data_IF_920417438559
#
_entry.id   IF_920417438559
#
_cell.length_a   1.000
_cell.length_b   1.000
_cell.length_c   1.000
_cell.angle_alpha   90.00
_cell.angle_beta   90.00
_cell.angle_gamma   90.00
#
_symmetry.space_group_name_H-M   'P 1'
#
loop_
_entity.id
_entity.type
_entity.pdbx_description
1 polymer ?
#
# COMPACT_ATOMS: atom_id res chain seq x y z
N UNK A 1 -6.54 -22.00 9.82
CA UNK A 1 -5.31 -22.29 8.95
C UNK A 1 -4.46 -21.62 9.47
N UNK A 2 -3.42 -22.24 8.93
CA UNK A 2 -1.80 -21.93 9.38
C UNK A 2 -0.90 -21.00 8.37
N UNK A 3 -0.08 -20.28 8.39
CA UNK A 3 0.21 -19.28 7.55
C UNK A 3 0.99 -19.91 6.46
N UNK A 4 1.57 -21.46 6.78
CA UNK A 4 2.45 -22.02 5.54
C UNK A 4 0.78 -22.57 4.99
N UNK A 5 0.01 -22.02 5.11
CA UNK A 5 -1.34 -22.91 3.69
C UNK A 5 -1.07 -21.90 2.50
N UNK A 6 -0.63 -20.74 3.27
CA UNK A 6 -0.30 -19.93 1.12
C UNK A 6 0.85 -19.77 0.72
N UNK A 7 2.14 -20.75 1.33
CA UNK A 7 2.95 -21.13 0.74
C UNK A 7 2.69 -21.44 -0.58
N UNK A 8 3.70 -20.67 -1.60
CA UNK A 8 3.72 -20.85 -2.54
C UNK A 8 5.59 -20.63 -3.32
N UNK A 9 5.90 -21.74 -4.14
CA UNK A 9 7.36 -21.38 -4.54
C UNK A 9 7.55 -19.66 -5.63
N UNK A 10 7.74 -18.91 -5.21
CA UNK A 10 8.35 -17.92 -5.82
C UNK A 10 9.89 -17.40 -6.11
N UNK A 11 10.39 -17.76 -7.33
CA UNK A 11 11.76 -17.53 -7.63
C UNK A 11 12.04 -16.15 -7.53
N UNK A 12 13.19 -15.89 -6.91
CA UNK A 12 13.75 -13.84 -6.41
C UNK A 12 13.90 -13.56 -7.82
N UNK A 13 14.00 -14.05 -8.75
CA UNK A 13 14.12 -13.20 -10.46
C UNK A 13 13.31 -12.62 -10.63
N UNK A 14 11.84 -13.35 -10.05
CA UNK A 14 10.00 -12.73 -10.51
C UNK A 14 9.77 -11.15 -9.62
N UNK A 15 10.58 -11.13 -8.53
CA UNK A 15 10.23 -9.95 -8.14
C UNK A 15 11.05 -8.75 -8.77
N UNK A 16 10.51 -7.89 -9.36
CA UNK A 16 9.99 -6.90 -9.95
C UNK A 16 10.85 -5.69 -9.24
N UNK A 17 12.26 -5.53 -9.74
CA UNK A 17 13.12 -4.17 -9.27
C UNK A 17 12.78 -3.25 -9.52
N UNK A 18 12.41 -2.91 -10.73
CA UNK A 18 11.86 -1.28 -11.80
C UNK A 18 10.27 -1.45 -12.27
N UNK A 19 10.02 -0.53 -12.17
CA UNK A 19 8.37 -0.49 -12.81
C UNK A 19 8.86 -0.32 -14.56
N UNK A 20 7.46 -0.89 -14.96
CA UNK A 20 7.84 -0.72 -16.32
C UNK A 20 7.11 0.15 -17.01
N UNK A 21 8.01 0.85 -18.18
CA UNK A 21 7.42 2.18 -18.93
C UNK A 21 6.56 1.59 -20.39
N UNK A 22 5.71 2.21 -20.55
CA UNK A 22 4.67 3.08 -19.41
C UNK A 22 3.84 2.49 -18.42
N UNK A 23 3.55 2.58 -17.42
CA UNK A 23 3.08 2.48 -16.38
C UNK A 23 1.66 1.11 -16.95
N UNK A 24 1.04 1.88 -17.41
CA UNK A 24 -0.03 0.66 -18.06
C UNK A 24 0.52 -0.37 -19.23
N UNK A 25 1.85 -0.53 -19.53
CA UNK A 25 2.34 -1.56 -20.48
C UNK A 25 2.35 -3.08 -19.28
N UNK A 26 2.44 -2.97 -18.00
CA UNK A 26 2.11 -4.30 -17.11
C UNK A 26 1.45 -5.16 -17.77
N UNK A 27 1.91 -6.56 -17.41
CA UNK A 27 0.95 -7.80 -17.80
C UNK A 27 -0.56 -7.24 -16.61
N UNK A 28 -1.57 -7.84 -17.05
CA UNK A 28 -2.88 -8.33 -16.46
C UNK A 28 -3.23 -9.84 -16.58
N UNK A 29 -2.96 -10.32 -15.27
CA UNK A 29 -4.18 -11.50 -15.12
C UNK A 29 -5.76 -11.05 -14.49
N UNK A 30 -6.67 -11.33 -15.21
CA UNK A 30 -7.90 -11.18 -15.14
C UNK A 30 -8.33 -12.89 -14.69
N UNK A 31 -9.27 -12.73 -13.28
CA UNK A 31 -9.36 -14.14 -12.77
C UNK A 31 -10.99 -13.81 -12.55
N UNK A 32 -11.93 -14.70 -13.01
CA UNK A 32 -13.39 -14.82 -12.52
C UNK A 32 -13.14 -16.06 -11.26
N UNK A 33 -13.83 -14.71 -10.30
CA UNK A 33 -13.54 -15.33 -9.01
C UNK A 33 -14.31 -16.71 -8.58
N UNK A 34 -15.49 -16.73 -9.57
CA UNK A 34 -16.37 -17.33 -9.22
C UNK A 34 -16.23 -19.23 -10.10
N UNK A 35 -15.52 -19.24 -10.93
CA UNK A 35 -15.25 -20.22 -12.15
C UNK A 35 -13.82 -20.39 -11.77
N UNK A 36 -12.56 -19.34 -12.01
CA UNK A 36 -11.20 -19.54 -11.65
C UNK A 36 -10.87 -19.23 -13.12
N UNK A 37 -11.53 -18.96 -13.88
CA UNK A 37 -10.73 -18.99 -15.43
C UNK A 37 -10.08 -17.48 -15.33
N UNK A 38 -9.04 -17.70 -16.02
CA UNK A 38 -8.19 -17.07 -16.23
C UNK A 38 -7.76 -16.54 -17.55
N UNK A 39 -7.78 -15.41 -17.87
CA UNK A 39 -7.44 -14.45 -19.08
C UNK A 39 -6.09 -13.50 -18.80
N UNK A 40 -5.18 -14.02 -19.85
CA UNK A 40 -4.29 -12.37 -19.64
C UNK A 40 -4.29 -11.46 -20.63
N UNK A 41 -3.64 -10.68 -20.49
CA UNK A 41 -3.28 -9.51 -21.17
C UNK A 41 -2.71 -8.13 -20.84
N UNK A 42 -3.25 -7.12 -21.33
CA UNK A 42 -1.76 -5.95 -20.75
C UNK A 42 -2.92 -4.88 -20.10
N UNK A 43 -2.62 -4.14 -18.81
CA UNK A 43 -3.41 -3.27 -18.05
C UNK A 43 -3.99 -2.57 -18.64
N UNK A 44 -3.24 -1.81 -19.76
CA UNK A 44 -4.41 -0.70 -20.59
C UNK A 44 -5.62 -1.22 -21.10
N UNK A 45 -6.03 -2.54 -21.59
CA UNK A 45 -6.87 -3.55 -22.14
C UNK A 45 -7.99 -3.40 -20.64
N UNK A 46 -7.63 -2.93 -19.62
CA UNK A 46 -8.44 -3.17 -18.54
C UNK A 46 -10.11 -3.11 -18.67
N UNK A 47 -9.96 -1.59 -19.87
CA UNK A 47 -11.37 -1.40 -19.57
C UNK A 47 -12.24 -2.43 -20.85
N UNK A 48 -11.64 -3.55 -20.99
CA UNK A 48 -12.39 -4.82 -21.70
C UNK A 48 -13.27 -5.58 -20.74
N UNK A 49 -13.12 -5.18 -19.48
CA UNK A 49 -13.37 -6.10 -18.46
C UNK A 49 -14.06 -5.02 -17.54
N UNK A 50 -14.36 -3.86 -17.69
CA UNK A 50 -15.44 -2.98 -17.11
C UNK A 50 -16.22 -2.65 -17.54
N UNK A 51 -17.59 -2.36 -16.94
CA UNK A 51 -18.43 -2.03 -17.97
C UNK A 51 -19.14 -0.59 -17.38
N UNK A 52 -19.92 0.49 -18.34
CA UNK A 52 -20.23 1.58 -17.69
C UNK A 52 -21.30 1.13 -16.57
N UNK A 53 -21.05 2.26 -15.41
CA UNK A 53 -21.56 2.20 -14.21
C UNK A 53 -21.02 1.47 -13.02
N UNK A 54 -19.56 0.77 -13.22
CA UNK A 54 -18.49 0.40 -12.97
C UNK A 54 -18.12 1.46 -11.72
N UNK A 55 -17.38 1.20 -10.44
CA UNK A 55 -16.95 2.44 -9.36
C UNK A 55 -15.55 1.79 -9.09
N UNK A 56 -14.39 2.68 -9.61
CA UNK A 56 -13.25 2.21 -9.09
C UNK A 56 -12.98 3.21 -7.80
N UNK A 57 -12.49 2.72 -6.86
CA UNK A 57 -12.13 3.00 -5.64
C UNK A 57 -11.06 2.83 -5.15
N UNK A 58 -10.29 4.09 -5.52
CA UNK A 58 -8.61 4.30 -5.51
C UNK A 58 -8.68 5.32 -4.10
N UNK A 59 -7.10 4.66 -3.37
CA UNK A 59 -6.48 5.39 -2.60
C UNK A 59 -5.49 6.28 -3.09
N UNK A 60 -5.89 7.80 -2.24
CA UNK A 60 -5.38 8.65 -3.29
C UNK A 60 -4.05 9.36 -2.16
N UNK A 61 -3.15 8.41 -1.20
CA UNK A 61 -2.68 8.74 -0.35
C UNK A 61 -1.33 8.92 -0.78
N UNK A 62 -0.46 9.92 -0.66
CA UNK A 62 1.03 10.38 -1.04
C UNK A 62 2.12 9.62 -0.42
N UNK A 63 3.53 8.94 -0.76
CA UNK A 63 4.42 8.82 -0.03
C UNK A 63 5.33 9.64 0.08
N UNK A 64 5.45 10.09 1.15
CA UNK A 64 6.71 10.97 1.23
C UNK A 64 8.08 10.56 1.49
N UNK A 65 8.99 11.60 1.43
CA UNK A 65 10.61 10.70 1.13
C UNK A 65 11.00 10.44 2.69
N UNK A 66 10.23 9.66 3.87
CA UNK A 66 10.32 9.80 4.59
C UNK A 66 11.91 9.16 5.13
N UNK A 67 12.37 8.22 4.55
CA UNK A 67 13.91 8.01 4.78
C UNK A 67 15.04 9.09 4.80
N UNK A 68 15.74 9.01 6.24
CA UNK A 68 16.52 10.20 6.57
C UNK A 68 17.92 9.16 6.29
N UNK A 69 18.98 10.12 6.82
CA UNK A 69 20.38 9.78 6.82
C UNK A 69 21.22 10.50 7.46
N UNK A 70 21.62 10.42 8.85
CA UNK A 70 22.43 11.41 9.27
C UNK A 70 23.52 10.62 10.20
N UNK A 71 23.81 11.53 10.83
CA UNK A 71 25.59 11.74 11.79
C UNK A 71 24.91 11.34 12.96
N UNK A 72 25.99 11.87 14.24
CA UNK A 72 25.77 12.00 15.49
C UNK A 72 26.34 13.71 15.25
N UNK A 73 25.37 14.52 15.84
CA UNK A 73 25.76 15.96 15.65
C UNK A 73 26.88 16.54 16.84
N UNK A 74 26.41 16.06 18.03
CA UNK A 74 27.13 16.28 19.48
C UNK A 74 28.11 15.22 19.40
N UNK A 75 28.80 14.47 18.74
CA UNK A 75 29.82 13.76 18.91
C UNK A 75 30.36 13.53 17.69
N UNK A 76 32.20 13.32 17.40
CA UNK A 76 32.49 12.45 16.62
C UNK A 76 31.96 11.19 16.35
N UNK A 77 31.24 11.01 15.33
CA UNK A 77 30.93 9.21 14.57
C UNK A 77 30.94 9.14 13.42
N UNK A 78 31.55 7.83 12.88
CA UNK A 78 31.33 7.21 11.83
C UNK A 78 29.81 6.77 11.28
N UNK A 79 29.30 6.45 12.84
CA UNK A 79 28.51 4.98 12.35
C UNK A 79 27.18 6.24 11.58
N UNK A 80 26.91 6.15 10.21
CA UNK A 80 25.45 6.25 9.58
C UNK A 80 24.10 5.75 9.95
N UNK A 81 23.62 6.81 10.29
CA UNK A 81 21.79 6.52 11.34
C UNK A 81 21.18 6.82 10.11
N UNK A 82 19.83 5.82 9.79
CA UNK A 82 18.80 5.68 8.91
C UNK A 82 17.95 5.97 9.93
N UNK A 83 16.63 7.00 9.76
CA UNK A 83 15.63 7.42 10.46
C UNK A 83 14.63 7.44 9.24
N UNK A 84 13.65 6.35 9.45
CA UNK A 84 11.90 6.07 8.62
C UNK A 84 10.96 6.45 9.37
N UNK A 85 10.71 7.43 9.37
CA UNK A 85 9.64 8.63 9.47
C UNK A 85 8.84 7.53 9.34
N UNK A 86 7.18 6.99 10.60
CA UNK A 86 6.20 6.43 10.70
C UNK A 86 4.86 7.37 10.65
N UNK A 87 4.94 8.22 12.05
CA UNK A 87 3.90 8.77 11.95
C UNK A 87 4.17 10.48 12.68
N UNK A 88 3.93 11.37 12.33
CA UNK A 88 3.25 12.56 12.93
C UNK A 88 3.28 12.57 13.96
N UNK A 89 3.61 13.23 15.30
CA UNK A 89 3.22 13.30 16.37
C UNK A 89 2.23 14.42 16.97
N UNK A 90 3.34 15.72 16.72
CA UNK A 90 2.91 17.20 16.50
C UNK A 90 3.62 17.47 15.48
N UNK A 91 3.85 18.77 15.46
CA UNK A 91 4.70 20.03 14.27
C UNK A 91 6.09 19.52 14.36
N UNK A 92 6.65 19.06 15.67
CA UNK A 92 8.21 19.20 15.43
C UNK A 92 8.90 17.49 15.74
N UNK A 93 7.44 16.38 16.61
CA UNK A 93 7.98 15.16 16.66
C UNK A 93 7.45 14.15 16.10
N UNK A 94 7.99 13.24 15.41
CA UNK A 94 7.99 11.98 14.67
C UNK A 94 8.09 10.56 15.50
N UNK A 95 7.18 9.77 15.36
CA UNK A 95 7.39 8.17 15.43
C UNK A 95 8.22 7.44 14.50
N UNK A 96 9.21 7.32 14.88
CA UNK A 96 10.38 6.33 13.38
C UNK A 96 11.00 4.89 14.22
N UNK A 97 11.48 4.25 12.89
CA UNK A 97 12.36 3.44 13.45
C UNK A 97 13.72 3.87 12.90
N UNK A 98 14.60 3.35 13.67
CA UNK A 98 16.09 3.22 13.11
C UNK A 98 16.91 2.66 13.43
N UNK A 99 17.86 2.54 12.68
CA UNK A 99 19.05 1.80 12.53
C UNK A 99 20.41 2.87 12.77
N UNK A 100 21.40 2.42 13.32
CA UNK A 100 21.09 1.30 14.40
C UNK A 100 20.71 2.08 15.32
N UNK A 101 19.26 0.81 15.93
CA UNK A 101 18.33 1.89 17.02
C UNK A 101 19.14 1.67 18.40
N UNK A 102 20.34 0.30 18.58
CA UNK A 102 20.52 0.36 20.28
C UNK A 102 21.59 1.44 20.18
N UNK A 103 21.75 2.46 19.27
CA UNK A 103 23.21 3.59 19.28
C UNK A 103 22.20 4.89 19.40
N UNK A 104 21.02 4.75 18.76
CA UNK A 104 19.80 6.03 19.19
C UNK A 104 19.32 5.50 20.40
N UNK A 105 20.19 6.36 21.47
CA UNK A 105 19.76 6.40 22.47
C UNK A 105 18.80 7.63 23.06
N UNK A 106 17.77 7.77 24.02
CA UNK A 106 17.57 9.46 24.61
C UNK A 106 18.27 10.19 24.41
N UNK A 107 18.28 11.64 24.36
CA UNK A 107 19.49 12.60 24.19
C UNK A 107 20.39 12.81 22.67
N UNK A 108 20.47 11.56 22.41
CA UNK A 108 21.04 11.30 21.07
C UNK A 108 20.64 12.76 20.06
N UNK A 109 21.86 13.70 19.74
CA UNK A 109 21.10 14.49 18.99
C UNK A 109 21.91 14.22 17.42
N UNK A 110 21.33 14.08 16.00
CA UNK A 110 21.13 13.92 14.69
C UNK A 110 21.11 15.03 13.52
N UNK A 111 22.49 15.17 12.68
CA UNK A 111 22.30 15.77 11.57
C UNK A 111 22.12 15.45 10.39
N UNK A 112 20.67 15.27 10.31
CA UNK A 112 20.31 14.74 8.53
C UNK A 112 20.81 16.31 7.57
N UNK A 113 20.87 17.19 7.73
CA UNK A 113 21.34 18.24 6.69
C UNK A 113 22.02 19.04 7.39
N UNK A 114 22.24 20.50 7.10
CA UNK A 114 22.36 21.98 7.43
C UNK A 114 21.19 22.48 7.49
N UNK A 115 20.02 21.67 7.49
CA UNK A 115 19.13 22.33 7.36
C UNK A 115 17.61 21.76 8.60
N UNK A 116 18.34 20.18 8.90
CA UNK A 116 17.64 19.55 9.58
C UNK A 116 18.45 18.44 10.61
N UNK A 117 18.06 18.97 11.58
CA UNK A 117 18.61 18.50 12.66
C UNK A 117 17.32 17.50 13.71
N UNK A 118 17.82 16.56 14.97
CA UNK A 118 16.62 15.84 15.95
C UNK A 118 17.50 15.61 17.13
N UNK A 119 16.33 14.97 17.95
CA UNK A 119 17.15 14.74 19.40
C UNK A 119 15.92 13.90 19.26
N UNK A 120 16.54 12.51 20.04
CA UNK A 120 15.95 11.20 20.37
C UNK A 120 15.16 12.14 21.96
N UNK A 121 13.92 11.81 21.66
CA UNK A 121 13.61 12.51 23.16
C UNK A 121 12.32 11.13 23.55
N UNK A 122 12.10 9.98 22.73
CA UNK A 122 11.54 8.95 23.41
C UNK A 122 11.74 7.66 22.81
N UNK A 123 11.92 6.64 23.86
CA UNK A 123 11.92 5.17 22.95
C UNK A 123 10.16 4.26 23.09
N UNK A 124 9.16 4.29 22.31
CA UNK A 124 8.42 3.12 22.40
C UNK A 124 8.66 1.94 22.49
N UNK A 125 7.60 1.32 22.22
CA UNK A 125 7.25 -0.26 21.99
C UNK A 125 8.25 -1.06 21.06
N UNK A 126 8.45 -1.87 20.70
CA UNK A 126 9.01 -2.67 19.62
C UNK A 126 9.95 -1.84 18.85
N UNK A 127 10.78 -1.21 19.69
CA UNK A 127 12.15 -0.21 19.50
C UNK A 127 11.88 1.13 18.32
N UNK A 128 10.55 1.44 18.33
CA UNK A 128 10.12 2.75 17.56
C UNK A 128 11.13 4.03 18.99
N UNK A 129 11.15 5.03 17.73
CA UNK A 129 11.89 6.17 18.60
C UNK A 129 11.29 7.15 18.17
N UNK A 130 10.87 7.79 19.46
CA UNK A 130 10.45 9.20 18.79
C UNK A 130 11.69 10.95 18.80
N UNK A 131 11.64 11.07 17.27
CA UNK A 131 12.98 12.22 17.03
C UNK A 131 11.70 13.36 17.05
N UNK A 132 12.41 14.50 17.47
CA UNK A 132 12.22 15.89 17.88
C UNK A 132 13.03 16.62 17.01
N UNK A 133 12.36 17.16 15.82
CA UNK A 133 13.32 17.70 14.66
C UNK A 133 12.81 19.03 14.88
N UNK A 134 14.31 19.70 14.77
CA UNK A 134 14.77 20.54 14.75
C UNK A 134 14.69 21.79 13.12
N UNK A 135 14.67 22.79 12.57
CA UNK A 135 14.21 23.01 11.56
C UNK A 135 14.10 24.69 11.24
N UNK A 136 14.03 25.35 10.32
CA UNK A 136 13.52 26.33 9.88
C UNK A 136 12.70 26.50 8.69
N UNK A 137 11.56 27.01 8.47
CA UNK A 137 10.29 27.49 7.49
C UNK A 137 9.61 25.32 7.51
N UNK A 138 9.34 25.27 6.28
CA UNK A 138 8.15 23.99 6.06
C UNK A 138 8.93 22.76 6.31
N UNK A 139 8.86 21.95 6.96
CA UNK A 139 9.22 20.47 7.00
C UNK A 139 8.79 19.92 6.24
N UNK A 140 8.20 19.76 5.35
CA UNK A 140 7.67 19.07 3.80
C UNK A 140 8.67 19.31 3.03
N UNK A 141 8.76 20.78 2.96
CA UNK A 141 9.86 21.15 1.75
C UNK A 141 11.31 20.92 2.15
N UNK A 142 11.68 20.65 3.46
CA UNK A 142 13.04 20.42 3.83
C UNK A 142 13.00 18.77 3.49
N UNK A 143 11.88 17.88 3.99
CA UNK A 143 11.93 16.61 3.55
C UNK A 143 11.87 16.41 2.49
N UNK A 144 11.38 17.21 1.56
CA UNK A 144 11.67 16.71 -0.19
C UNK A 144 12.99 16.72 -0.79
N UNK A 145 13.56 17.81 0.04
CA UNK A 145 15.25 17.65 -0.27
C UNK A 145 15.82 16.80 0.34
N UNK A 146 15.91 16.38 1.29
CA UNK A 146 16.66 15.59 2.31
C UNK A 146 16.57 14.55 2.54
N UNK A 147 15.15 14.05 2.71
CA UNK A 147 14.86 12.79 2.27
C UNK A 147 14.87 11.99 1.44
N UNK A 148 14.52 10.42 1.28
CA UNK A 148 14.57 9.78 0.37
C UNK A 148 12.94 8.36 0.49
N UNK A 149 12.38 8.26 -0.81
CA UNK A 149 11.35 7.69 -0.86
C UNK A 149 11.61 6.12 -0.05
N UNK A 150 10.95 5.86 0.46
CA UNK A 150 11.33 4.57 1.82
C UNK A 150 11.12 3.09 0.51
N UNK A 151 11.91 2.70 -0.48
CA UNK A 151 11.29 1.72 -0.63
C UNK A 151 11.31 0.19 -0.34
N UNK A 152 10.30 -0.62 -0.66
CA UNK A 152 10.27 -1.84 0.46
C UNK A 152 11.30 -2.57 0.36
N UNK A 153 11.92 -3.51 1.35
CA UNK A 153 13.04 -4.13 1.81
C UNK A 153 13.39 -4.91 0.54
N UNK A 154 12.75 -5.39 -0.48
CA UNK A 154 12.60 -6.64 -1.23
C UNK A 154 13.32 -5.66 -2.53
N UNK A 155 13.43 -4.16 -3.00
CA UNK A 155 13.39 -3.54 -3.80
C UNK A 155 15.70 -3.00 -3.59
N UNK A 156 16.01 -3.58 -4.53
CA UNK A 156 17.37 -3.23 -4.27
C UNK A 156 18.15 -2.01 -5.34
N UNK A 157 17.19 -1.60 -6.02
CA UNK A 157 17.80 -0.68 -7.31
C UNK A 157 16.69 0.38 -6.72
N UNK A 158 17.85 1.44 -6.98
CA UNK A 158 17.07 3.02 -6.78
C UNK A 158 16.20 3.30 -8.25
N UNK A 159 15.51 3.88 -7.99
CA UNK A 159 14.60 4.75 -8.82
C UNK A 159 15.42 5.82 -9.70
N UNK A 160 15.40 5.84 -10.82
CA UNK A 160 15.96 6.87 -11.23
C UNK A 160 15.12 7.80 -11.55
N UNK A 161 13.60 7.79 -11.17
CA UNK A 161 12.74 9.23 -11.11
C UNK A 161 11.67 7.98 -9.80
N UNK A 162 11.69 8.99 -8.54
CA UNK A 162 11.51 8.82 -7.34
C UNK A 162 9.20 9.04 -7.85
N UNK A 163 9.17 9.63 -8.38
CA UNK A 163 7.96 10.36 -8.25
C UNK A 163 6.75 8.57 -8.98
N UNK A 164 7.62 7.50 -9.28
CA UNK A 164 7.43 6.26 -10.02
C UNK A 164 7.11 5.18 -8.64
N UNK A 165 7.47 5.89 -7.65
CA UNK A 165 6.96 5.12 -6.16
C UNK A 165 5.64 6.19 -5.89
N UNK A 166 4.65 6.77 -6.59
CA UNK A 166 3.32 7.58 -6.60
C UNK A 166 2.47 7.34 -7.40
N UNK A 167 0.98 7.06 -7.43
CA UNK A 167 0.18 6.80 -7.93
C UNK A 167 0.25 8.04 -9.01
N UNK A 168 -0.62 7.97 -10.20
CA UNK A 168 -1.29 9.81 -10.35
C UNK A 168 -1.89 10.25 -10.01
N UNK A 169 -2.90 9.57 -9.34
CA UNK A 169 -3.94 10.42 -8.68
C UNK A 169 -3.79 11.09 -6.93
N UNK A 170 -2.30 10.66 -6.43
CA UNK A 170 -2.45 10.69 -5.18
C UNK A 170 -2.21 12.16 -4.91
N UNK A 171 -2.95 12.60 -3.72
CA UNK A 171 -2.62 13.88 -2.97
C UNK A 171 -2.32 14.39 -1.70
N UNK A 172 -2.66 13.01 -0.83
CA UNK A 172 -2.46 13.44 0.66
C UNK A 172 -0.82 12.61 1.06
N UNK A 173 -0.25 13.63 1.32
CA UNK A 173 0.94 13.31 2.20
C UNK A 173 0.82 12.57 3.16
N UNK A 174 2.12 11.36 3.93
CA UNK A 174 1.82 11.25 4.90
C UNK A 174 1.62 9.30 5.15
N UNK A 175 1.87 8.86 3.80
CA UNK A 175 2.28 7.32 4.02
C UNK A 175 4.05 7.05 3.57
N UNK A 176 3.83 5.74 4.27
CA UNK A 176 5.32 5.25 4.08
C UNK A 176 5.31 4.14 2.43
N UNK A 177 4.70 3.86 2.08
CA UNK A 177 4.65 3.29 1.34
C UNK A 177 3.18 2.97 0.25
N UNK A 178 3.39 3.10 -1.53
CA UNK A 178 2.53 3.27 -1.77
C UNK A 178 1.07 2.33 -1.84
N UNK A 179 -0.25 2.63 -2.11
CA UNK A 179 -0.87 1.39 -2.95
C UNK A 179 -0.31 1.21 -4.11
N UNK A 180 0.24 0.01 -4.33
CA UNK A 180 0.91 -0.23 -5.10
C UNK A 180 0.13 -0.79 -7.20
N UNK A 181 -0.96 -1.23 -6.59
CA UNK A 181 -2.05 -1.79 -8.06
C UNK A 181 -2.25 -0.06 -8.40
N UNK A 182 -2.55 0.72 -7.97
CA UNK A 182 -2.76 2.07 -8.92
C UNK A 182 -1.45 2.67 -9.12
N UNK A 183 -0.44 1.87 -9.19
CA UNK A 183 1.25 2.73 -10.10
C UNK A 183 0.87 2.46 -11.49
N UNK A 184 -0.27 1.11 -12.04
CA UNK A 184 -0.20 0.83 -13.43
C UNK A 184 -1.18 1.94 -14.00
N UNK A 185 -2.13 2.99 -13.14
CA UNK A 185 -3.19 3.57 -13.99
C UNK A 185 -2.16 5.19 -14.95
N UNK A 186 -2.57 5.23 -15.79
CA UNK A 186 -1.85 6.58 -16.71
C UNK A 186 -3.28 7.69 -16.26
N UNK A 187 -2.75 8.67 -16.48
CA UNK A 187 -3.82 9.85 -16.62
C UNK A 187 -4.78 9.35 -17.87
N UNK A 188 -4.39 9.34 -19.19
CA UNK A 188 -4.79 9.17 -20.51
C UNK A 188 -5.61 7.75 -19.95
N UNK A 189 -5.47 6.77 -19.77
CA UNK A 189 -5.89 5.22 -19.37
C UNK A 189 -7.35 5.87 -18.22
N UNK A 190 -6.91 6.85 -16.94
CA UNK A 190 -7.82 6.82 -17.00
C UNK A 190 -9.14 7.20 -17.19
N UNK A 191 -8.76 8.62 -18.25
CA UNK A 191 -9.79 9.94 -18.90
C UNK A 191 -10.23 8.69 -20.10
N UNK A 192 -10.01 7.64 -20.33
CA UNK A 192 -10.79 6.33 -21.17
C UNK A 192 -11.75 5.95 -20.37
N UNK A 193 -11.11 5.41 -19.05
CA UNK A 193 -12.59 4.73 -18.55
C UNK A 193 -13.27 5.72 -18.58
N UNK A 194 -13.31 6.92 -17.68
CA UNK A 194 -14.30 7.83 -17.30
C UNK A 194 -15.39 7.78 -18.61
N UNK A 195 -14.60 7.99 -19.91
CA UNK A 195 -15.05 8.32 -21.29
C UNK A 195 -16.06 6.77 -21.32
N UNK A 196 -15.62 5.75 -21.15
CA UNK A 196 -16.51 4.56 -21.18
C UNK A 196 -17.99 4.59 -19.80
N UNK A 197 -17.87 5.38 -19.61
CA UNK A 197 -18.72 5.32 -18.04
C UNK A 197 -18.30 4.93 -16.87
N UNK A 198 -16.99 4.44 -16.43
CA UNK A 198 -16.34 3.97 -15.42
C UNK A 198 -15.89 4.98 -14.36
N UNK A 199 -16.88 4.72 -13.06
CA UNK A 199 -16.57 6.11 -11.99
C UNK A 199 -15.87 5.76 -11.66
N UNK A 200 -14.90 6.78 -10.69
CA UNK A 200 -13.92 6.61 -10.07
C UNK A 200 -14.38 7.84 -8.06
N UNK A 201 -14.00 6.81 -7.61
CA UNK A 201 -14.35 7.59 -5.72
C UNK A 201 -12.93 7.27 -5.30
N UNK A 202 -12.66 8.30 -3.94
CA UNK A 202 -11.27 8.30 -3.66
C UNK A 202 -11.37 8.07 -2.08
N UNK A 203 -10.44 7.15 -1.32
CA UNK A 203 -10.66 7.14 0.22
C UNK A 203 -8.93 7.03 0.64
N UNK A 204 -8.51 7.92 1.17
CA UNK A 204 -7.22 7.78 2.43
C UNK A 204 -7.23 6.77 3.10
N UNK A 205 -5.66 5.66 2.73
CA UNK A 205 -5.09 5.11 3.92
C UNK A 205 -3.85 5.13 3.75
N UNK A 206 -3.31 5.73 4.71
CA UNK A 206 -1.83 5.84 4.98
C UNK A 206 -1.13 4.57 5.31
N UNK A 207 -0.36 4.10 4.37
CA UNK A 207 -0.02 2.64 4.74
C UNK A 207 1.40 2.71 5.31
N UNK A 208 1.04 2.19 6.39
CA UNK A 208 2.66 1.83 7.49
C UNK A 208 3.63 0.40 6.63
N UNK A 209 4.60 0.23 7.06
CA UNK A 209 5.67 -0.26 6.72
C UNK A 209 5.68 -1.81 7.72
N UNK A 210 4.46 -1.73 8.50
CA UNK A 210 3.84 -3.79 8.64
C UNK A 210 3.48 -4.15 7.89
N UNK A 211 2.85 -3.27 6.85
CA UNK A 211 2.29 -4.65 5.28
C UNK A 211 3.76 -5.30 4.54
N UNK A 212 4.97 -4.79 4.90
CA UNK A 212 6.33 -5.25 4.91
C UNK A 212 6.74 -6.30 5.21
N UNK A 213 6.47 -6.65 6.37
CA UNK A 213 6.56 -7.43 7.85
C UNK A 213 6.10 -8.94 7.53
N UNK A 214 6.90 -9.75 7.84
CA UNK A 214 6.24 -11.49 7.23
C UNK A 214 5.31 -11.57 8.67
N UNK A 215 4.28 -12.56 8.37
CA UNK A 215 3.41 -12.83 9.28
C UNK A 215 4.43 -14.15 10.03
N UNK A 216 4.46 -14.00 11.64
CA UNK A 216 4.89 -14.43 12.55
C UNK A 216 4.10 -15.34 13.21
N UNK A 217 3.06 -15.42 13.24
CA UNK A 217 2.39 -16.59 13.55
C UNK A 217 1.99 -18.01 12.99
N UNK A 218 2.22 -18.74 13.70
CA UNK A 218 1.78 -20.01 12.96
C UNK A 218 0.03 -20.11 12.20
N UNK A 219 -0.81 -19.86 13.34
CA UNK A 219 -2.28 -19.75 13.23
C UNK A 219 -2.18 -18.27 12.80
N UNK A 220 -3.18 -18.42 11.64
CA UNK A 220 -3.39 -16.50 11.34
C UNK A 220 -4.49 -16.34 12.55
N UNK A 221 -5.36 -16.80 12.70
CA UNK A 221 -6.20 -15.84 13.43
C UNK A 221 -4.97 -15.27 15.12
N UNK A 222 -3.80 -15.82 15.12
CA UNK A 222 -3.14 -15.61 16.03
C UNK A 222 -2.40 -14.25 15.65
N UNK A 223 -2.56 -13.67 14.44
CA UNK A 223 -1.85 -13.11 13.77
C UNK A 223 -2.54 -11.48 14.15
N UNK A 224 -1.63 -10.77 14.78
CA UNK A 224 -2.11 -9.05 14.76
C UNK A 224 -1.99 -8.02 14.37
N UNK A 225 -2.78 -7.63 13.57
CA UNK A 225 -2.58 -6.65 12.15
C UNK A 225 -2.31 -5.21 12.62
N UNK A 226 -1.39 -4.83 12.53
CA UNK A 226 -0.99 -3.07 12.95
C UNK A 226 -2.45 -2.14 12.30
N UNK A 227 -2.45 -0.82 12.85
CA UNK A 227 -2.90 -0.05 13.17
C UNK A 227 -2.79 1.11 11.67
N UNK A 228 -3.52 1.14 11.11
CA UNK A 228 -3.50 2.43 9.70
C UNK A 228 -4.40 3.46 9.33
N UNK A 229 -4.49 4.78 9.77
CA UNK A 229 -5.41 5.95 9.49
C UNK A 229 -5.80 5.92 8.41
N UNK A 230 -7.00 5.78 8.07
CA UNK A 230 -7.59 6.15 6.99
C UNK A 230 -8.92 7.55 7.24
N UNK A 231 -9.34 7.71 6.21
CA UNK A 231 -9.96 8.78 6.06
C UNK A 231 -11.40 8.43 4.97
N UNK A 232 -12.62 9.28 5.26
CA UNK A 232 -13.68 8.87 4.11
C UNK A 232 -14.31 9.92 3.88
N UNK A 233 -14.45 10.68 2.48
CA UNK A 233 -15.23 11.96 3.11
C UNK A 233 -16.39 11.69 2.50
N UNK A 234 -17.42 12.59 2.65
CA UNK A 234 -19.09 12.92 2.84
C UNK A 234 -19.35 12.79 1.15
N UNK A 235 -18.33 13.54 0.31
CA UNK A 235 -18.38 13.34 -1.25
C UNK A 235 -18.10 11.77 -1.52
N UNK A 236 -17.31 11.44 -1.31
CA UNK A 236 -17.03 9.99 -1.86
C UNK A 236 -18.09 8.79 -0.88
N UNK A 237 -18.49 8.92 0.06
CA UNK A 237 -19.33 8.32 0.52
C UNK A 237 -20.42 8.63 -0.46
N UNK A 238 -21.17 9.40 -0.48
CA UNK A 238 -22.52 9.49 -1.19
C UNK A 238 -22.07 9.21 -2.81
N UNK A 239 -20.93 9.05 -3.41
CA UNK A 239 -20.53 8.27 -4.77
C UNK A 239 -20.90 6.90 -4.34
N UNK A 240 -20.11 6.59 -3.54
CA UNK A 240 -19.83 4.92 -3.19
C UNK A 240 -21.31 4.90 -2.64
N UNK A 241 -21.70 5.37 -1.91
CA UNK A 241 -23.19 4.71 -1.59
C UNK A 241 -24.43 4.79 -3.07
N UNK A 242 -24.22 5.52 -3.70
CA UNK A 242 -24.68 5.84 -4.63
C UNK A 242 -24.92 4.17 -5.87
N UNK A 243 -23.59 4.04 -5.83
CA UNK A 243 -23.18 2.95 -6.66
C UNK A 243 -23.61 1.46 -6.16
N UNK A 244 -23.70 1.57 -4.63
CA UNK A 244 -23.90 0.42 -4.02
C UNK A 244 -26.53 0.11 -4.02
N UNK A 245 -26.64 1.60 -3.89
CA UNK A 245 -27.97 1.54 -3.99
C UNK A 245 -28.46 1.04 -5.27
N UNK A 246 -27.79 1.45 -6.74
CA UNK A 246 -28.01 1.30 -7.76
C UNK A 246 -27.85 -0.48 -8.42
N UNK A 247 -26.92 -1.40 -7.33
CA UNK A 247 -26.49 -2.34 -7.13
C UNK A 247 -25.06 -2.60 -8.67
N UNK A 248 -24.65 -1.61 -8.87
CA UNK A 248 -23.39 -1.17 -9.22
C UNK A 248 -21.99 -1.83 -8.90
N UNK A 249 -20.89 -2.65 -9.96
CA UNK A 249 -20.19 -3.04 -9.06
C UNK A 249 -18.88 -1.72 -8.59
N UNK A 250 -18.72 -2.07 -7.20
CA UNK A 250 -17.50 -1.61 -7.04
C UNK A 250 -16.45 -2.32 -6.10
N UNK A 251 -15.92 -2.09 -6.99
CA UNK A 251 -14.02 -2.66 -7.51
C UNK A 251 -12.80 -1.28 -6.60
N UNK A 252 -12.43 -2.38 -5.65
CA UNK A 252 -11.31 -1.69 -4.81
C UNK A 252 -10.13 -1.63 -5.96
N UNK A 253 -9.67 -0.44 -6.21
CA UNK A 253 -7.90 -0.38 -6.27
C UNK A 253 -6.96 -0.78 -5.42
N UNK A 254 -6.58 -1.86 -5.30
CA UNK A 254 -5.04 -1.74 -3.78
C UNK A 254 -6.82 -3.02 -2.97
N UNK A 255 -5.56 -3.34 -2.08
CA UNK A 255 -6.15 -4.11 -1.08
C UNK A 255 -6.18 -3.20 -0.06
N UNK A 256 -5.55 -1.78 -0.21
CA UNK A 256 -5.78 -0.78 0.69
C UNK A 256 -7.35 -0.07 0.75
N UNK A 257 -7.33 -0.04 -0.60
CA UNK A 257 -8.97 0.53 -0.67
C UNK A 257 -9.96 -0.36 0.00
N UNK A 258 -9.56 -1.63 -0.41
CA UNK A 258 -10.96 -2.90 -0.12
C UNK A 258 -11.35 -2.88 1.38
N UNK A 259 -9.55 -2.54 2.31
CA UNK A 259 -9.59 -2.50 3.51
C UNK A 259 -10.76 -1.54 4.45
N UNK A 260 -10.07 -0.20 3.96
CA UNK A 260 -11.06 1.07 4.11
C UNK A 260 -12.30 0.63 3.54
N UNK A 261 -12.82 0.50 2.37
CA UNK A 261 -14.63 -0.05 2.52
C UNK A 261 -15.30 -1.09 3.51
N UNK A 262 -14.18 -1.63 3.64
CA UNK A 262 -14.92 -3.24 4.85
C UNK A 262 -14.93 -2.80 5.87
N UNK A 263 -14.10 -1.72 6.34
CA UNK A 263 -14.07 -1.02 7.81
C UNK A 263 -14.89 -0.13 7.83
N UNK A 264 -15.69 0.22 6.92
CA UNK A 264 -16.29 1.33 6.95
C UNK A 264 -17.88 1.03 6.42
N UNK A 265 -18.09 -0.19 6.17
CA UNK A 265 -19.46 -0.79 5.67
C UNK A 265 -20.03 -0.99 6.29
N UNK A 266 -21.51 -0.69 6.58
CA UNK A 266 -22.75 -1.34 7.19
C UNK A 266 -22.66 -2.80 6.57
N UNK A 267 -23.40 -3.81 7.66
CA UNK A 267 -23.86 -4.82 6.90
C UNK A 267 -24.73 -5.06 5.58
N UNK A 268 -25.37 -3.32 5.05
CA UNK A 268 -25.88 -3.78 4.02
C UNK A 268 -25.11 -3.06 2.37
N UNK A 269 -23.79 -2.88 3.30
CA UNK A 269 -22.57 -2.51 2.25
C UNK A 269 -22.40 -1.13 2.08
N UNK A 270 -23.36 -0.30 2.87
CA UNK A 270 -23.70 1.04 2.72
C UNK A 270 -21.95 1.66 3.52
N UNK A 271 -21.83 2.75 3.25
CA UNK A 271 -20.03 2.95 3.58
C UNK A 271 -20.56 4.57 4.50
N UNK A 272 -19.81 4.39 5.68
CA UNK A 272 -20.20 6.51 6.52
C UNK A 272 -18.64 6.83 6.53
N UNK A 273 -19.05 8.23 6.24
CA UNK A 273 -18.03 9.27 5.96
C UNK A 273 -16.94 9.27 7.39
N UNK A 274 -15.65 9.44 7.45
CA UNK A 274 -15.20 9.58 8.46
C UNK A 274 -13.71 9.68 8.61
N UNK A 275 -12.85 9.69 9.70
CA UNK A 275 -11.69 8.71 10.11
C UNK A 275 -11.76 8.32 10.99
N UNK A 276 -10.24 7.67 11.17
CA UNK A 276 -9.81 6.59 12.22
C UNK A 276 -8.73 6.03 11.93
N UNK A 277 -8.45 4.77 12.85
CA UNK A 277 -7.58 3.84 12.30
C UNK A 277 -8.30 2.40 12.16
N UNK A 278 -7.94 1.34 11.27
CA UNK A 278 -8.35 0.46 11.41
C UNK A 278 -7.26 -0.91 11.40
N UNK A 279 -7.40 -1.87 12.03
CA UNK A 279 -6.51 -3.08 11.88
C UNK A 279 -7.29 -4.23 11.68
N UNK A 280 -8.31 -4.03 10.64
CA UNK A 280 -9.02 -4.71 10.05
C UNK A 280 -7.99 -6.13 9.52
N UNK A 281 -8.04 -7.42 9.60
CA UNK A 281 -7.77 -8.65 8.76
C UNK A 281 -8.54 -9.31 8.23
N UNK A 282 -8.56 -9.32 7.04
CA UNK A 282 -9.19 -9.96 6.24
C UNK A 282 -8.45 -11.30 5.29
N UNK A 283 -9.52 -12.58 6.02
CA UNK A 283 -8.75 -13.95 5.46
C UNK A 283 -9.47 -14.77 5.09
N UNK A 284 -9.79 -16.02 4.58
CA UNK A 284 -10.76 -16.90 4.10
C UNK A 284 -11.62 -17.19 5.36
N UNK A 285 -12.68 -16.97 4.65
CA UNK A 285 -13.92 -16.75 6.13
C UNK A 285 -14.30 -15.81 6.28
N UNK A 286 -13.87 -14.66 5.63
CA UNK A 286 -14.26 -13.37 6.05
C UNK A 286 -15.71 -13.02 4.93
N UNK A 287 -16.62 -12.13 5.36
CA UNK A 287 -18.02 -12.32 4.10
C UNK A 287 -17.86 -10.55 3.72
N UNK A 288 -17.64 -10.03 2.75
CA UNK A 288 -17.45 -8.86 2.06
C UNK A 288 -18.32 -8.53 1.89
N UNK A 289 -18.62 -7.57 2.27
CA UNK A 289 -20.02 -6.59 2.48
C UNK A 289 -20.67 -5.49 1.57
N UNK A 290 -19.30 -4.82 1.09
CA UNK A 290 -19.50 -4.25 -0.47
C UNK A 290 -18.96 -4.23 -1.70
N UNK A 291 -17.39 -4.88 -1.41
CA UNK A 291 -16.63 -5.40 -3.03
C UNK A 291 -17.06 -6.43 -3.71
N UNK A 292 -17.55 -5.70 -4.89
CA UNK A 292 -17.74 -6.81 -6.33
C UNK A 292 -16.58 -7.36 -6.84
N UNK A 293 -15.23 -6.28 -6.98
CA UNK A 293 -14.17 -6.76 -7.70
C UNK A 293 -12.82 -6.08 -7.28
N UNK A 294 -11.63 -5.91 -7.86
CA UNK A 294 -10.43 -5.97 -6.84
C UNK A 294 -9.24 -6.22 -7.95
N UNK A 295 -8.65 -5.00 -7.77
CA UNK A 295 -7.52 -4.77 -8.81
C UNK A 295 -6.17 -4.83 -7.89
N UNK A 296 -5.34 -5.52 -7.52
CA UNK A 296 -4.48 -5.66 -7.01
C UNK A 296 -3.09 -6.40 -7.91
N UNK A 297 -1.83 -6.24 -7.23
CA UNK A 297 -0.52 -7.13 -7.46
C UNK A 297 -0.46 -8.51 -7.10
N UNK A 298 0.40 -9.06 -7.62
CA UNK A 298 0.89 -10.36 -6.84
C UNK A 298 1.47 -10.29 -5.31
N UNK A 299 1.35 -10.91 -4.54
CA UNK A 299 1.65 -10.71 -3.26
C UNK A 299 2.87 -11.89 -2.63
N UNK A 300 3.70 -11.62 -1.23
CA UNK A 300 4.38 -12.72 -1.33
C UNK A 300 3.87 -13.50 -0.63
N UNK A 301 4.42 -14.92 -0.72
CA UNK A 301 4.06 -15.91 -0.31
C UNK A 301 3.83 -16.30 1.47
N UNK A 302 2.47 -16.33 2.06
CA UNK A 302 2.95 -16.04 3.59
C UNK A 302 2.59 -14.70 3.94
N UNK A 303 2.15 -13.88 3.28
CA UNK A 303 1.51 -12.58 3.39
C UNK A 303 -0.24 -12.48 4.12
N UNK A 304 -0.25 -11.98 4.69
CA UNK A 304 -1.25 -11.06 5.10
C UNK A 304 -2.26 -10.69 3.62
N UNK A 305 -1.44 -10.29 2.53
CA UNK A 305 -2.31 -9.59 1.35
C UNK A 305 -2.83 -10.77 0.81
N UNK A 306 -1.65 -12.07 0.21
CA UNK A 306 -2.22 -13.19 -0.18
C UNK A 306 -3.26 -13.82 0.76
N UNK A 307 -3.31 -13.31 1.58
CA UNK A 307 -4.77 -14.31 2.75
C UNK A 307 -5.94 -13.37 1.98
N UNK A 308 -5.62 -11.90 2.09
CA UNK A 308 -6.87 -11.19 1.54
C UNK A 308 -7.53 -11.50 0.26
N UNK A 309 -6.37 -11.77 -0.53
CA UNK A 309 -6.59 -12.50 -1.84
C UNK A 309 -7.74 -13.45 -1.97
N UNK A 310 -7.04 -14.59 -1.36
CA UNK A 310 -7.71 -15.64 -0.98
C UNK A 310 -8.79 -15.75 -0.50
N UNK A 311 -9.38 -14.93 0.67
CA UNK A 311 -10.82 -14.03 1.17
C UNK A 311 -11.78 -13.79 -0.22
N UNK A 312 -11.31 -13.16 -0.80
CA UNK A 312 -12.09 -12.39 -1.74
C UNK A 312 -12.37 -13.45 -2.93
N UNK A 313 -11.40 -14.29 -3.44
CA UNK A 313 -11.44 -15.41 -4.71
C UNK A 313 -11.73 -16.45 -4.62
N UNK A 314 -11.58 -17.22 -3.65
CA UNK A 314 -11.45 -18.46 -3.21
C UNK A 314 -10.01 -19.16 -3.35
N UNK A 315 -9.77 -19.73 -2.03
CA UNK A 315 -8.03 -20.35 -1.84
C UNK A 315 -7.72 -20.96 -3.15
N UNK A 316 -8.84 -22.20 -3.42
CA UNK A 316 -7.70 -23.02 -4.44
C UNK A 316 -7.72 -22.14 -5.77
N UNK A 317 -8.58 -21.08 -6.31
CA UNK A 317 -8.58 -20.59 -7.31
C UNK A 317 -7.57 -19.37 -7.10
N UNK A 318 -7.12 -19.10 -6.18
CA UNK A 318 -6.03 -18.27 -6.24
C UNK A 318 -4.60 -18.73 -6.06
N UNK A 319 -4.60 -19.70 -5.41
CA UNK A 319 -3.50 -20.49 -5.28
C UNK A 319 -3.08 -21.16 -6.18
N UNK A 320 -3.78 -21.12 -7.48
CA UNK A 320 -3.68 -21.59 -9.06
C UNK A 320 -3.34 -20.73 -9.71
N UNK A 321 -3.96 -19.67 -9.98
CA UNK A 321 -3.52 -17.86 -10.27
C UNK A 321 -2.43 -18.05 -10.01
N UNK A 322 -1.59 -17.82 -8.80
CA UNK A 322 -0.06 -17.60 -8.63
C UNK A 322 0.46 -18.84 -9.19
N UNK A 323 0.47 -19.99 -8.94
CA UNK A 323 1.15 -21.00 -9.50
C UNK A 323 0.78 -20.93 -11.03
N UNK A 324 0.54 -20.12 -12.03
CA UNK A 324 -0.10 -20.30 -13.41
C UNK A 324 1.09 -19.06 -13.52
N UNK A 325 0.47 -17.87 -12.54
CA UNK A 325 1.63 -16.55 -12.63
C UNK A 325 3.38 -17.13 -12.80
N UNK A 326 3.64 -17.69 -11.88
CA UNK A 326 4.93 -18.42 -11.71
C UNK A 326 5.35 -18.75 -12.90
N UNK A 327 4.99 -20.01 -13.38
CA UNK A 327 4.51 -20.62 -14.42
C UNK A 327 5.27 -20.07 -16.01
N UNK A 328 4.11 -18.75 -16.21
CA UNK A 328 4.35 -18.12 -17.00
C UNK A 328 5.07 -16.70 -17.09
N UNK A 329 6.31 -16.74 -15.69
CA UNK A 329 6.88 -15.47 -15.69
C UNK A 329 6.27 -14.23 -15.21
N UNK A 330 4.81 -14.40 -14.83
CA UNK A 330 4.70 -13.04 -14.30
C UNK A 330 5.41 -12.14 -13.37
N UNK A 331 5.36 -10.89 -13.37
CA UNK A 331 6.33 -9.90 -12.34
C UNK A 331 6.10 -9.75 -11.12
N UNK A 332 6.37 -10.40 -9.85
CA UNK A 332 5.77 -9.94 -8.45
C UNK A 332 5.81 -8.75 -7.86
N UNK A 333 5.13 -8.12 -6.70
CA UNK A 333 5.14 -7.37 -6.12
C UNK A 333 5.13 -5.91 -6.53
N UNK A 334 5.36 -4.76 -6.24
CA UNK A 334 5.48 -3.13 -6.12
C UNK A 334 5.32 -2.66 -7.37
N UNK A 335 6.42 -3.29 -8.15
CA UNK A 335 6.43 -2.57 -9.81
C UNK A 335 6.26 -4.27 -10.24
N UNK A 336 5.76 -5.19 -10.06
CA UNK A 336 5.37 -6.00 -10.51
C UNK A 336 4.00 -5.65 -11.26
N UNK A 337 3.26 -6.88 -12.34
CA UNK A 337 2.04 -6.87 -12.95
C UNK A 337 1.15 -6.98 -11.97
N UNK A 338 0.02 -6.67 -12.48
CA UNK A 338 -1.55 -6.73 -11.95
C UNK A 338 -2.47 -8.04 -12.38
N UNK A 339 -3.26 -8.01 -11.56
CA UNK A 339 -4.65 -8.65 -11.31
C UNK A 339 -6.27 -8.30 -11.33
N UNK A 340 -7.16 -8.61 -12.19
CA UNK A 340 -8.36 -8.09 -11.72
C UNK A 340 -8.74 -9.50 -11.72
N UNK A 341 -9.71 -9.30 -10.25
CA UNK A 341 -10.34 -10.24 -9.85
C UNK A 341 -12.05 -10.17 -9.94
N UNK A 342 -13.06 -10.41 -10.53
CA UNK A 342 -14.30 -9.73 -10.82
C UNK A 342 -15.16 -11.21 -11.24
#
# INVERSE_FOLDING_TARGET
MKTSDFYYDLPEGLIAQTPVEPRDSARLLVMNKETGELTHTIFNKIGDFLKEGDLLVVNNTKVIPARLYGYRADKESVTKYEALLLRRVNFTDWECIMRPARKATVGARLKFSDELFAEVVGIGESGIRTLRFEFDGVFEDILSRVGNVPLPPYIHEKLKDPSRYNTVYSKIDGSAAAPTAGLHFTPELIESLKNKGVEFAEVLLHVGLGTFRPVKAEEITDHKMHSEYYELSEENEKIINKAVKEGRRVIAVGTTSGRVLETLSDENGFVHAGHGETQIFIYPGYKFKILKGMITNFHLPESTLIMYVCAFAGYENVMNMYKTAVDMKYRFFSFGDATLLI
#
